data_IF_046338108585
#
_entry.id   IF_046338108585
#
_cell.length_a   1.000
_cell.length_b   1.000
_cell.length_c   1.000
_cell.angle_alpha   90.00
_cell.angle_beta   90.00
_cell.angle_gamma   90.00
#
_symmetry.space_group_name_H-M   'P 1'
#
loop_
_entity.id
_entity.type
_entity.pdbx_description
1 polymer ?
#
# COMPACT_ATOMS: atom_id res chain seq x y z
N UNK A 1 -3.03 7.04 -17.86
CA UNK A 1 -2.90 6.31 -16.96
C UNK A 1 -2.99 6.88 -15.51
N UNK A 2 -4.13 6.31 -14.93
CA UNK A 2 -3.87 6.41 -13.49
C UNK A 2 -2.87 5.46 -12.75
N UNK A 3 -1.89 6.72 -11.95
CA UNK A 3 -1.42 5.56 -10.35
C UNK A 3 -1.93 6.13 -9.78
N UNK A 4 -1.72 4.92 -8.89
CA UNK A 4 -1.82 5.41 -6.95
C UNK A 4 -0.70 5.34 -6.35
N UNK A 5 -0.62 6.06 -5.65
CA UNK A 5 0.47 5.95 -4.07
C UNK A 5 -0.70 5.35 -2.77
N UNK A 6 -0.08 4.59 -2.56
CA UNK A 6 -0.22 4.25 -1.11
C UNK A 6 0.67 4.57 -0.13
N UNK A 7 0.58 4.86 0.98
CA UNK A 7 1.05 5.55 2.33
C UNK A 7 0.43 4.44 3.27
N UNK A 8 0.86 4.13 3.40
CA UNK A 8 1.79 2.98 4.79
C UNK A 8 2.21 3.45 6.29
N UNK A 9 1.30 3.86 7.51
CA UNK A 9 2.10 4.19 8.29
C UNK A 9 1.71 2.86 9.48
N UNK A 10 2.99 2.19 10.07
CA UNK A 10 3.10 1.59 11.22
C UNK A 10 3.16 2.13 12.63
N UNK A 11 2.54 1.06 13.47
CA UNK A 11 2.34 1.51 15.07
C UNK A 11 3.72 1.98 15.18
N UNK A 12 4.84 1.79 14.97
CA UNK A 12 6.17 1.74 15.65
C UNK A 12 6.72 3.14 14.67
N UNK A 13 5.48 3.89 14.30
CA UNK A 13 6.07 5.59 13.81
C UNK A 13 6.76 5.23 12.31
N UNK A 14 6.96 4.16 11.51
CA UNK A 14 7.75 3.90 10.26
C UNK A 14 6.11 4.36 9.36
N UNK A 15 6.99 5.31 8.24
CA UNK A 15 5.92 5.07 7.55
C UNK A 15 6.36 5.27 5.76
N UNK A 16 6.01 5.01 4.80
CA UNK A 16 6.47 4.23 3.83
C UNK A 16 5.31 4.16 2.73
N UNK A 17 5.89 5.16 0.94
CA UNK A 17 5.17 5.29 0.09
C UNK A 17 5.00 4.13 -0.65
N UNK A 18 4.22 3.37 -1.51
CA UNK A 18 4.46 2.35 -2.26
C UNK A 18 3.65 3.04 -3.66
N UNK A 19 4.02 2.32 -5.19
CA UNK A 19 2.83 2.79 -6.17
C UNK A 19 3.41 1.64 -6.76
N UNK A 20 2.13 0.49 -6.71
CA UNK A 20 1.65 -0.71 -7.28
C UNK A 20 1.25 -0.51 -7.84
N UNK A 21 1.11 -1.43 -8.99
CA UNK A 21 0.74 -1.33 -10.54
C UNK A 21 -0.96 -2.21 -10.06
N UNK A 22 -1.30 -3.26 -9.44
CA UNK A 22 -2.45 -3.63 -8.53
C UNK A 22 -2.65 -3.29 -7.07
N UNK A 23 -3.43 -3.37 -6.30
CA UNK A 23 -3.63 -3.46 -5.32
C UNK A 23 -4.81 -3.94 -4.68
N UNK A 24 -4.68 -4.68 -3.37
CA UNK A 24 -6.13 -5.20 -3.10
C UNK A 24 -6.30 -5.59 -1.69
N UNK A 25 -7.08 -4.80 -0.78
CA UNK A 25 -7.80 -5.26 0.51
C UNK A 25 -8.16 -6.34 1.06
N UNK A 26 -7.61 -6.64 1.51
CA UNK A 26 -8.11 -8.24 2.17
C UNK A 26 -8.53 -7.79 3.53
N UNK A 27 -9.31 -8.73 4.25
CA UNK A 27 -9.80 -9.03 5.98
C UNK A 27 -8.07 -8.65 6.33
N UNK A 28 -7.11 -9.52 6.14
CA UNK A 28 -6.30 -9.36 7.26
C UNK A 28 -4.71 -8.50 6.92
N UNK A 29 -4.83 -8.42 5.46
CA UNK A 29 -3.30 -7.89 5.03
C UNK A 29 -3.95 -6.74 3.96
N UNK A 30 -2.93 -6.24 3.38
CA UNK A 30 -3.05 -5.22 1.94
C UNK A 30 -2.06 -6.04 1.06
N UNK A 31 -2.66 -6.91 0.02
CA UNK A 31 -1.89 -6.85 -1.03
C UNK A 31 -1.80 -5.97 -2.53
N UNK A 32 -0.29 -6.11 -2.71
CA UNK A 32 0.42 -4.81 -3.52
C UNK A 32 0.89 -5.60 -4.52
N UNK A 33 0.80 -5.28 -5.66
CA UNK A 33 1.69 -5.96 -7.38
C UNK A 33 2.39 -4.65 -7.84
N UNK A 34 3.78 -5.32 -7.82
CA UNK A 34 4.82 -4.69 -8.55
C UNK A 34 5.22 -5.39 -9.73
N UNK A 35 6.18 -4.12 -10.56
CA UNK A 35 6.31 -5.08 -12.25
C UNK A 35 7.27 -6.01 -11.76
N UNK A 36 7.75 -6.67 -10.54
CA UNK A 36 8.57 -7.33 -10.84
C UNK A 36 8.41 -8.57 -9.21
N UNK A 37 7.59 -7.80 -8.31
CA UNK A 37 7.20 -8.43 -7.29
C UNK A 37 6.09 -8.18 -6.93
N UNK A 38 5.40 -8.96 -5.78
CA UNK A 38 4.22 -8.64 -5.13
C UNK A 38 4.06 -9.02 -3.56
N UNK A 39 3.51 -7.85 -2.79
CA UNK A 39 4.11 -7.94 -1.28
C UNK A 39 2.58 -7.82 -0.82
N UNK A 40 2.87 -8.24 0.65
CA UNK A 40 1.56 -8.48 1.62
C UNK A 40 1.72 -7.92 2.43
N UNK A 41 0.95 -6.91 3.31
CA UNK A 41 1.52 -6.25 4.27
C UNK A 41 -0.07 -6.47 5.32
N UNK A 42 1.00 -7.28 6.49
CA UNK A 42 -0.30 -7.62 7.55
C UNK A 42 -1.14 -6.07 8.22
N UNK A 43 -2.26 -6.07 8.33
CA UNK A 43 -2.59 -4.86 8.89
C UNK A 43 -3.13 -4.81 10.10
N UNK A 44 -2.42 -5.65 10.57
CA UNK A 44 -2.76 -5.69 12.34
C UNK A 44 -1.80 -4.60 12.96
N UNK A 45 -0.09 -4.86 11.81
CA UNK A 45 0.54 -3.45 12.16
C UNK A 45 0.92 -2.91 11.72
N UNK A 46 -0.62 -2.23 10.99
CA UNK A 46 -0.45 -0.87 10.58
C UNK A 46 -1.61 -0.15 11.44
N UNK A 47 -0.91 1.17 11.71
CA UNK A 47 -1.80 2.20 12.36
C UNK A 47 -2.71 2.76 11.11
N UNK A 48 -2.60 3.08 9.93
CA UNK A 48 -2.81 4.03 8.85
C UNK A 48 -2.72 3.55 7.30
N UNK A 49 -3.43 3.52 6.60
CA UNK A 49 -3.44 3.28 5.28
C UNK A 49 -3.79 4.61 4.66
N UNK A 50 -3.28 4.91 3.32
CA UNK A 50 -4.26 6.29 3.06
C UNK A 50 -3.74 5.85 1.03
N UNK A 51 -4.61 6.25 0.71
CA UNK A 51 -4.35 5.70 -0.92
C UNK A 51 -4.63 7.28 -1.61
N UNK A 52 -3.91 7.66 -2.89
CA UNK A 52 -3.63 8.44 -3.50
C UNK A 52 -3.74 8.40 -4.70
N UNK A 53 -4.53 9.11 -5.65
CA UNK A 53 -4.32 9.01 -7.07
C UNK A 53 -3.94 9.92 -7.43
N UNK A 54 -2.92 9.62 -8.40
CA UNK A 54 -1.76 10.99 -8.96
C UNK A 54 -2.48 10.94 -10.59
N UNK A 55 -2.66 11.86 -10.65
CA UNK A 55 -2.89 12.15 -12.57
C UNK A 55 -1.56 12.73 -13.00
N UNK A 56 -1.61 12.16 -13.83
CA UNK A 56 -0.38 12.81 -15.01
C UNK A 56 -1.32 13.58 -16.27
#
# INVERSE_FOLDING_TARGET
MKKIKITVRWFDGFKRDFFPVEYEFGNSYLWMKFEDKEEWIPLVQVRNIKTTEIKE
#
